data_IF_984602902816
#
_entry.id   IF_984602902816
#
_cell.length_a   1.000
_cell.length_b   1.000
_cell.length_c   1.000
_cell.angle_alpha   90.00
_cell.angle_beta   90.00
_cell.angle_gamma   90.00
#
_symmetry.space_group_name_H-M   'P 1'
#
loop_
_entity.id
_entity.type
_entity.pdbx_description
1 polymer ?
#
# COMPACT_ATOMS: atom_id res chain seq x y z
N UNK A 1 21.68 14.49 -8.77
CA UNK A 1 22.22 14.41 -7.70
C UNK A 1 21.47 12.65 -6.99
N UNK A 2 21.31 11.70 -7.36
CA UNK A 2 20.22 10.57 -6.57
C UNK A 2 21.57 9.25 -6.71
N UNK A 3 22.45 8.78 -5.80
CA UNK A 3 22.70 7.83 -5.58
C UNK A 3 23.30 7.27 -4.19
N UNK A 4 22.65 8.45 -3.21
CA UNK A 4 22.32 8.01 -1.48
C UNK A 4 21.31 7.34 -1.22
N UNK A 5 20.59 8.00 -1.40
CA UNK A 5 19.33 7.76 -0.50
C UNK A 5 18.65 6.05 -1.17
N UNK A 6 18.95 5.20 -2.09
CA UNK A 6 18.65 4.16 -2.66
C UNK A 6 19.46 2.56 -1.72
N UNK A 7 20.74 3.35 -1.20
CA UNK A 7 21.58 2.22 -0.84
C UNK A 7 21.07 2.24 0.63
N UNK A 8 20.89 3.33 1.37
CA UNK A 8 20.25 3.58 2.71
C UNK A 8 19.12 2.63 2.98
N UNK A 9 17.73 3.05 1.78
CA UNK A 9 17.14 2.92 2.05
C UNK A 9 16.43 1.28 1.94
N UNK A 10 16.62 0.41 0.71
CA UNK A 10 16.61 -0.46 0.15
C UNK A 10 17.75 -1.62 1.65
N UNK A 11 18.75 -1.15 2.14
CA UNK A 11 19.46 -2.03 3.25
C UNK A 11 18.33 -1.63 4.05
N UNK A 12 17.87 -0.69 4.48
CA UNK A 12 16.55 -0.76 6.09
C UNK A 12 15.21 -1.60 5.75
N UNK A 13 14.78 -1.37 4.32
CA UNK A 13 13.70 -1.94 3.90
C UNK A 13 14.02 -3.91 3.65
N UNK A 14 15.75 -3.98 3.45
CA UNK A 14 15.71 -5.47 3.50
C UNK A 14 15.88 -5.91 4.81
N UNK A 15 16.23 -5.25 5.81
CA UNK A 15 16.13 -5.63 7.05
C UNK A 15 15.55 -5.54 7.79
N UNK A 16 14.05 -4.39 8.07
CA UNK A 16 12.78 -4.69 8.25
C UNK A 16 12.09 -5.74 7.84
N UNK A 17 12.40 -6.09 6.63
CA UNK A 17 11.85 -7.09 5.87
C UNK A 17 12.21 -8.31 6.47
N UNK A 18 13.68 -8.94 7.11
CA UNK A 18 13.63 -10.42 7.15
C UNK A 18 12.83 -10.15 8.86
N UNK A 19 12.65 -8.90 9.47
CA UNK A 19 11.93 -9.26 11.09
C UNK A 19 10.47 -9.28 10.34
N UNK A 20 9.94 -9.16 9.20
CA UNK A 20 8.75 -9.54 9.49
C UNK A 20 7.86 -10.59 8.94
N UNK A 21 8.76 -11.97 8.57
CA UNK A 21 8.16 -13.16 8.47
C UNK A 21 7.85 -13.68 9.14
N UNK A 22 7.82 -13.23 10.49
CA UNK A 22 7.00 -13.80 11.61
C UNK A 22 5.91 -12.81 12.28
N UNK A 23 5.59 -11.80 11.61
CA UNK A 23 4.92 -10.60 12.29
C UNK A 23 3.24 -10.39 12.00
N UNK A 24 2.25 -10.14 12.48
CA UNK A 24 1.09 -9.77 13.06
C UNK A 24 0.38 -8.34 11.81
N UNK A 25 -0.45 -9.19 11.11
CA UNK A 25 -1.60 -7.95 9.78
C UNK A 25 -1.01 -6.47 10.58
N UNK A 26 -1.18 -6.35 11.63
CA UNK A 26 -0.72 -4.88 12.68
C UNK A 26 0.64 -4.25 11.79
N UNK A 27 1.46 -5.06 12.07
CA UNK A 27 2.68 -4.76 11.97
C UNK A 27 3.10 -4.04 10.66
N UNK A 28 2.73 -4.78 9.12
CA UNK A 28 2.15 -4.53 8.05
C UNK A 28 1.46 -3.71 7.59
N UNK A 29 0.11 -3.23 8.68
CA UNK A 29 -0.42 -2.04 7.79
C UNK A 29 0.16 -0.44 8.88
N UNK A 30 1.20 -0.80 10.09
CA UNK A 30 2.14 0.51 10.61
C UNK A 30 3.11 0.74 9.52
N UNK A 31 3.84 -0.34 8.86
CA UNK A 31 4.90 -0.74 7.94
C UNK A 31 4.05 0.87 6.43
N UNK A 32 3.16 -0.09 5.85
CA UNK A 32 2.58 0.63 4.58
C UNK A 32 1.72 2.15 4.93
N UNK A 33 1.52 2.06 6.20
CA UNK A 33 0.88 3.76 6.33
C UNK A 33 2.28 4.43 6.66
N UNK A 34 3.13 4.11 7.54
CA UNK A 34 4.62 4.62 7.76
C UNK A 34 5.24 5.26 6.40
N UNK A 35 5.19 4.64 5.65
CA UNK A 35 6.23 4.55 3.78
C UNK A 35 5.14 5.30 3.36
N UNK A 36 4.13 5.47 3.09
CA UNK A 36 3.19 5.90 2.25
C UNK A 36 3.11 7.66 2.85
N UNK A 37 2.93 7.36 3.96
CA UNK A 37 2.80 9.19 4.60
C UNK A 37 4.34 9.87 4.38
N UNK A 38 5.38 9.13 4.97
CA UNK A 38 6.32 9.91 4.22
C UNK A 38 7.57 9.77 2.43
N UNK A 39 6.46 9.58 1.87
CA UNK A 39 6.30 9.56 0.44
C UNK A 39 7.06 8.63 -0.15
N UNK A 40 7.15 7.68 0.20
CA UNK A 40 8.28 5.98 -0.28
C UNK A 40 7.38 5.41 -0.72
N UNK A 41 6.86 5.48 -1.44
CA UNK A 41 5.73 4.82 -2.57
C UNK A 41 6.20 3.63 -3.16
N UNK A 42 7.15 3.48 -3.56
CA UNK A 42 7.52 2.08 -4.03
C UNK A 42 7.74 1.12 -2.98
N UNK A 43 8.33 1.16 -1.76
CA UNK A 43 8.49 0.69 -0.58
C UNK A 43 6.93 0.33 -0.31
N UNK A 44 6.35 0.83 -0.08
CA UNK A 44 4.85 0.99 0.60
C UNK A 44 3.60 0.06 -0.12
N UNK A 45 4.84 -0.02 -1.87
CA UNK A 45 3.87 -1.19 -2.80
C UNK A 45 4.47 -2.40 -2.64
N UNK A 46 5.90 -2.50 -2.63
CA UNK A 46 6.70 -3.61 -2.28
C UNK A 46 6.21 -4.03 -0.93
N UNK A 47 6.02 -3.38 0.21
CA UNK A 47 5.50 -4.01 1.69
C UNK A 47 4.12 -4.54 1.56
N UNK A 48 3.29 -3.84 0.48
CA UNK A 48 2.08 -4.71 0.42
C UNK A 48 1.65 -5.68 -0.66
N UNK A 49 2.74 -5.65 -1.90
CA UNK A 49 2.76 -7.10 -2.23
C UNK A 49 3.22 -8.46 -1.65
N UNK A 50 3.98 -8.48 -0.90
CA UNK A 50 4.76 -8.90 -0.03
C UNK A 50 3.57 -9.54 1.03
N UNK A 51 2.87 -8.69 1.70
CA UNK A 51 1.70 -9.12 2.89
C UNK A 51 0.87 -9.74 1.96
N UNK A 52 0.54 -9.30 0.78
CA UNK A 52 -0.02 -10.42 -0.28
C UNK A 52 0.23 -11.88 -0.62
N UNK A 53 1.87 -12.04 -0.60
CA UNK A 53 2.10 -13.07 -1.17
C UNK A 53 2.66 -13.82 -0.01
N UNK A 54 2.35 -13.27 1.21
CA UNK A 54 2.00 -14.04 3.04
C UNK A 54 1.18 -14.84 3.03
N UNK A 55 -0.43 -14.34 1.64
CA UNK A 55 -1.40 -14.65 2.44
C UNK A 55 -2.57 -13.72 3.43
N UNK A 56 -1.91 -12.66 3.70
CA UNK A 56 -2.54 -12.07 4.70
C UNK A 56 -3.51 -11.03 3.34
N UNK A 57 -4.89 -11.19 4.14
CA UNK A 57 -5.87 -10.28 3.78
C UNK A 57 -5.40 -8.74 4.08
N UNK A 58 -5.73 -7.71 3.30
CA UNK A 58 -5.35 -5.97 3.45
C UNK A 58 -7.04 -5.91 3.99
N UNK A 59 -6.80 -4.74 5.50
CA UNK A 59 -7.92 -4.26 5.98
C UNK A 59 -8.12 -2.99 5.28
N UNK A 60 -9.38 -2.44 5.99
CA UNK A 60 -9.99 -0.81 5.91
C UNK A 60 -8.51 -0.29 5.94
N UNK A 61 -7.89 0.00 6.77
CA UNK A 61 -7.18 0.81 6.85
C UNK A 61 -5.35 0.21 5.94
N UNK A 62 -5.14 -0.75 6.12
CA UNK A 62 -4.30 -1.19 4.34
C UNK A 62 -4.49 -0.52 3.41
N UNK A 63 -6.34 -1.09 3.21
CA UNK A 63 -6.45 -0.15 1.63
C UNK A 63 -6.08 0.97 1.62
N UNK A 64 -6.70 1.70 2.94
CA UNK A 64 -6.97 3.03 2.39
C UNK A 64 -5.68 3.81 2.54
N UNK A 65 -4.66 3.08 2.94
CA UNK A 65 -3.48 3.57 3.52
C UNK A 65 -2.39 3.26 2.45
N UNK A 66 -2.66 2.36 1.54
CA UNK A 66 -2.07 2.12 -0.15
C UNK A 66 -2.42 2.60 -1.19
N UNK A 67 -3.63 3.49 -1.35
CA UNK A 67 -4.29 3.97 -2.18
C UNK A 67 -3.57 5.26 -2.95
N UNK A 68 -2.97 6.17 -2.25
CA UNK A 68 -2.72 7.30 -2.20
C UNK A 68 -0.59 7.00 -3.09
N UNK A 69 -0.74 5.85 -2.85
CA UNK A 69 1.06 5.27 -3.45
C UNK A 69 0.35 4.69 -4.81
N UNK A 70 -0.39 4.03 -5.18
CA UNK A 70 -1.38 3.54 -6.28
C UNK A 70 -1.61 4.44 -7.15
N UNK A 71 -1.88 5.57 -7.22
CA UNK A 71 -2.89 7.00 -7.60
C UNK A 71 -1.66 7.67 -7.59
N UNK A 72 -0.37 8.20 -6.71
CA UNK A 72 0.55 8.30 -7.17
C UNK A 72 1.64 8.26 -8.35
N UNK A 73 2.08 6.23 -8.71
CA UNK A 73 2.73 6.04 -9.25
C UNK A 73 2.30 5.39 -10.34
N UNK A 74 0.64 5.75 -10.32
CA UNK A 74 0.00 5.35 -11.55
C UNK A 74 -0.39 3.89 -11.76
N UNK A 75 -0.52 3.54 -10.94
CA UNK A 75 -0.84 1.88 -11.25
C UNK A 75 -2.55 1.37 -11.64
N UNK A 76 -2.55 1.77 -12.20
CA UNK A 76 -3.86 1.36 -12.77
C UNK A 76 -4.66 -0.40 -12.74
N UNK A 77 -3.77 -1.10 -12.53
CA UNK A 77 -4.28 -2.44 -12.98
C UNK A 77 -4.17 -3.03 -11.40
N UNK A 78 -3.35 -2.27 -10.70
CA UNK A 78 -3.66 -2.94 -8.90
C UNK A 78 -4.47 -2.03 -8.24
N UNK A 79 -4.80 -0.89 -8.90
CA UNK A 79 -5.82 0.20 -8.02
C UNK A 79 -6.94 -0.30 -8.37
N UNK A 80 -7.10 -1.01 -9.98
CA UNK A 80 -9.16 -1.96 -10.32
C UNK A 80 -8.99 -3.21 -9.02
N UNK A 81 -7.56 -3.90 -9.58
CA UNK A 81 -7.81 -5.15 -8.60
C UNK A 81 -7.96 -5.05 -7.47
N UNK A 82 -7.23 -4.07 -6.50
CA UNK A 82 -7.63 -3.31 -4.77
C UNK A 82 -8.95 -2.85 -4.92
N UNK A 83 -9.40 -2.42 -5.81
CA UNK A 83 -11.26 -1.93 -5.42
C UNK A 83 -12.02 -2.84 -5.80
N UNK A 84 -11.98 -4.16 -6.72
CA UNK A 84 -12.38 -5.05 -6.93
C UNK A 84 -12.65 -5.94 -5.98
N UNK A 85 -11.11 -6.08 -4.86
CA UNK A 85 -11.15 -6.94 -3.97
C UNK A 85 -12.21 -6.51 -2.83
N UNK A 86 -11.98 -4.63 -2.42
CA UNK A 86 -12.70 -4.93 -1.85
C UNK A 86 -13.95 -4.56 -1.67
N UNK A 87 -15.02 -4.13 -3.13
CA UNK A 87 -16.46 -4.14 -3.38
C UNK A 87 -16.41 -6.07 -2.38
N UNK A 88 -16.01 -6.61 -2.90
CA UNK A 88 -16.17 -8.24 -1.95
C UNK A 88 -16.45 -8.46 -0.84
N UNK A 89 -15.54 -7.47 -0.17
CA UNK A 89 -15.87 -7.37 1.28
C UNK A 89 -17.44 -7.64 2.45
N UNK A 90 -17.44 -7.76 3.30
CA UNK A 90 -18.58 -7.67 4.06
C UNK A 90 -19.12 -6.02 4.55
N UNK A 91 -17.56 -5.59 4.51
CA UNK A 91 -18.19 -4.06 4.39
C UNK A 91 -17.96 -3.64 3.92
N UNK A 92 -18.42 -3.21 2.42
CA UNK A 92 -17.90 -2.44 1.30
C UNK A 92 -18.43 -0.65 1.49
N UNK A 93 -18.60 -0.30 2.35
CA UNK A 93 -19.29 0.81 2.95
C UNK A 93 -18.53 2.05 3.32
N UNK A 94 -17.20 1.61 3.96
CA UNK A 94 -16.31 1.99 4.58
C UNK A 94 -15.95 3.17 3.98
N UNK A 95 -16.32 4.28 4.42
CA UNK A 95 -16.35 5.72 4.61
C UNK A 95 -14.75 6.31 3.40
N UNK A 96 -13.52 5.67 4.34
CA UNK A 96 -12.36 6.21 4.66
C UNK A 96 -11.81 5.49 3.35
N UNK A 97 -12.06 4.01 3.05
CA UNK A 97 -11.76 3.15 1.73
C UNK A 97 -12.17 3.80 0.24
N UNK A 98 -13.66 4.46 0.82
CA UNK A 98 -14.53 4.99 -0.72
C UNK A 98 -13.58 6.43 -0.81
N UNK A 99 -13.20 7.54 0.64
CA UNK A 99 -12.47 8.61 -0.08
C UNK A 99 -11.12 8.31 -0.79
N UNK A 100 -10.30 7.40 -0.15
CA UNK A 100 -9.25 7.11 -0.44
C UNK A 100 -9.32 6.37 -2.13
N UNK A 101 -10.20 5.88 -2.59
CA UNK A 101 -10.31 5.01 -3.93
C UNK A 101 -10.73 6.58 -4.99
N UNK A 102 -11.52 7.01 -4.75
CA UNK A 102 -12.35 8.73 -5.34
C UNK A 102 -10.63 8.64 -5.35
N UNK A 103 -10.21 9.56 -4.45
CA UNK A 103 -8.53 10.20 -4.59
C UNK A 103 -7.74 9.42 -5.68
N UNK A 104 -7.65 8.18 -5.30
CA UNK A 104 -6.63 7.05 -6.42
C UNK A 104 -7.12 7.39 -7.44
N UNK A 105 -8.85 7.40 -7.75
CA UNK A 105 -9.44 7.38 -9.30
C UNK A 105 -9.05 8.66 -10.42
N UNK A 106 -9.61 9.89 -9.03
CA UNK A 106 -9.07 11.21 -9.90
C UNK A 106 -7.17 11.22 -10.35
N UNK A 107 -6.50 10.89 -9.50
CA UNK A 107 -4.72 10.39 -9.90
C UNK A 107 -4.64 9.90 -11.29
N UNK A 108 -5.34 8.74 -11.35
CA UNK A 108 -5.14 8.43 -12.90
C UNK A 108 -6.06 8.48 -14.07
N UNK A 109 -6.43 10.14 -13.79
CA UNK A 109 -7.47 10.79 -15.10
C UNK A 109 -8.58 10.01 -14.98
N UNK A 110 -9.24 9.08 -14.36
CA UNK A 110 -10.64 9.46 -14.96
C UNK A 110 -11.60 9.99 -13.92
N UNK A 111 -12.37 10.73 -14.66
CA UNK A 111 -12.76 12.08 -14.09
C UNK A 111 -13.89 11.49 -12.78
#
# INVERSE_FOLDING_TARGET
MNSYASCGVITQTHKIFSLLEHKKLVSWTILINGFTKNGFFLEAIEVFGKMVNCGLMPNAITVSSILPAIGKLRLNLIGKSLHCYWVKQEYPCNVFVQSALVHMYSKLGYP
#
